data_IF_831686317216
#
_entry.id   IF_831686317216
#
_cell.length_a   1.000
_cell.length_b   1.000
_cell.length_c   1.000
_cell.angle_alpha   90.00
_cell.angle_beta   90.00
_cell.angle_gamma   90.00
#
_symmetry.space_group_name_H-M   'P 1'
#
loop_
_entity.id
_entity.type
_entity.pdbx_description
1 polymer ?
#
# COMPACT_ATOMS: atom_id res chain seq x y z
N UNK A 1 -21.27 -27.00 25.42
CA UNK A 1 -21.06 -25.80 24.56
C UNK A 1 -20.87 -25.95 23.81
N UNK A 2 -19.71 -26.81 22.94
CA UNK A 2 -19.59 -27.49 21.70
C UNK A 2 -20.65 -27.19 20.71
N UNK A 3 -21.93 -27.18 20.80
CA UNK A 3 -22.76 -27.91 19.84
C UNK A 3 -23.63 -26.39 19.76
N UNK A 4 -23.89 -25.15 20.48
CA UNK A 4 -24.49 -24.22 20.51
C UNK A 4 -23.06 -23.56 19.43
N UNK A 5 -22.12 -23.61 19.83
CA UNK A 5 -21.42 -22.84 19.32
C UNK A 5 -20.92 -23.06 17.42
N UNK A 6 -21.12 -24.46 17.09
CA UNK A 6 -21.68 -25.54 16.16
C UNK A 6 -22.69 -24.63 15.36
N UNK A 7 -23.98 -24.49 15.86
CA UNK A 7 -25.20 -23.70 15.51
C UNK A 7 -25.36 -22.46 15.31
N UNK A 8 -24.19 -21.70 16.11
CA UNK A 8 -23.97 -20.28 15.95
C UNK A 8 -23.08 -20.02 14.16
N UNK A 9 -22.13 -21.00 14.10
CA UNK A 9 -20.93 -20.97 12.78
C UNK A 9 -21.86 -21.30 11.94
N UNK A 10 -22.61 -22.54 11.65
CA UNK A 10 -23.61 -22.81 10.92
C UNK A 10 -24.69 -21.90 10.46
N UNK A 11 -25.12 -20.89 11.08
CA UNK A 11 -25.58 -19.57 11.10
C UNK A 11 -25.11 -18.34 10.82
N UNK A 12 -24.03 -18.05 11.04
CA UNK A 12 -22.43 -17.51 10.50
C UNK A 12 -22.36 -17.48 9.25
N UNK A 13 -21.86 -19.46 8.96
CA UNK A 13 -21.78 -19.57 7.64
C UNK A 13 -23.12 -18.95 6.38
N UNK A 14 -24.28 -19.44 7.27
CA UNK A 14 -25.19 -19.01 6.09
C UNK A 14 -25.71 -17.85 6.29
N UNK A 15 -25.19 -16.65 6.96
CA UNK A 15 -25.47 -15.25 6.71
C UNK A 15 -24.00 -14.87 5.97
N UNK A 16 -22.49 -14.99 5.75
CA UNK A 16 -21.41 -14.52 5.16
C UNK A 16 -22.05 -15.26 3.48
N UNK A 17 -22.91 -16.23 3.52
CA UNK A 17 -23.19 -16.45 1.97
C UNK A 17 -24.31 -15.45 1.90
N UNK A 18 -25.15 -15.36 2.48
CA UNK A 18 -26.03 -13.95 2.17
C UNK A 18 -25.99 -12.79 1.81
N UNK A 19 -27.03 -11.99 1.20
CA UNK A 19 -26.50 -10.85 0.63
C UNK A 19 -25.91 -10.00 1.36
N UNK A 20 -25.23 -8.88 1.05
CA UNK A 20 -24.30 -8.04 1.65
C UNK A 20 -25.00 -6.90 2.50
N UNK A 21 -25.79 -7.39 2.99
CA UNK A 21 -27.13 -6.14 3.44
C UNK A 21 -27.32 -6.76 4.84
N UNK A 22 -26.47 -7.89 5.04
CA UNK A 22 -26.37 -8.56 6.67
C UNK A 22 -25.05 -8.41 7.33
N UNK A 23 -24.38 -7.41 6.78
CA UNK A 23 -22.90 -6.72 7.41
C UNK A 23 -23.62 -6.02 9.01
N UNK A 24 -24.30 -5.38 9.05
CA UNK A 24 -24.59 -4.92 10.63
C UNK A 24 -24.61 -6.05 11.43
N UNK A 25 -25.57 -6.70 11.41
CA UNK A 25 -26.21 -8.35 11.94
C UNK A 25 -24.93 -8.96 12.09
N UNK A 26 -24.15 -9.54 11.20
CA UNK A 26 -22.74 -10.03 11.33
C UNK A 26 -22.21 -9.22 12.37
N UNK A 27 -21.67 -8.48 12.48
CA UNK A 27 -21.26 -7.43 13.30
C UNK A 27 -21.19 -7.38 14.64
N UNK A 28 -22.82 -7.26 14.77
CA UNK A 28 -23.30 -7.44 16.56
C UNK A 28 -23.05 -8.76 17.06
N UNK A 29 -23.27 -9.96 16.12
CA UNK A 29 -22.84 -11.27 16.20
C UNK A 29 -21.66 -11.73 16.37
N UNK A 30 -20.56 -11.33 15.80
CA UNK A 30 -19.40 -11.17 16.39
C UNK A 30 -18.85 -10.73 17.34
N UNK A 31 -19.23 -9.46 17.63
CA UNK A 31 -18.83 -8.74 19.06
C UNK A 31 -19.70 -9.85 20.24
N UNK A 32 -20.49 -10.30 20.08
CA UNK A 32 -21.27 -11.49 21.46
C UNK A 32 -20.47 -12.59 21.35
N UNK A 33 -19.72 -13.02 20.04
CA UNK A 33 -18.26 -13.99 20.27
C UNK A 33 -17.70 -13.70 20.71
N UNK A 34 -17.29 -12.84 20.24
CA UNK A 34 -15.66 -11.73 20.82
C UNK A 34 -16.34 -12.28 22.40
N UNK A 35 -17.27 -11.43 22.90
CA UNK A 35 -17.38 -11.43 24.51
C UNK A 35 -16.93 -13.01 25.20
N UNK A 36 -18.05 -13.65 24.40
CA UNK A 36 -17.84 -15.01 24.74
C UNK A 36 -16.70 -15.54 24.59
N UNK A 37 -16.28 -15.66 23.86
CA UNK A 37 -14.26 -16.28 23.90
C UNK A 37 -13.65 -15.67 25.03
N UNK A 38 -13.56 -14.18 24.95
CA UNK A 38 -12.90 -13.36 26.36
C UNK A 38 -13.23 -14.29 27.70
N UNK A 39 -14.62 -14.22 27.67
CA UNK A 39 -14.93 -14.88 29.05
C UNK A 39 -14.88 -16.22 29.54
N UNK A 40 -14.42 -16.98 28.05
CA UNK A 40 -13.93 -18.59 28.38
C UNK A 40 -12.79 -18.65 27.73
N UNK A 41 -11.70 -17.39 27.73
CA UNK A 41 -10.12 -17.62 27.72
C UNK A 41 -10.00 -17.89 26.59
N UNK A 42 -10.79 -18.06 25.89
CA UNK A 42 -10.24 -19.11 24.25
C UNK A 42 -9.74 -18.23 23.18
N UNK A 43 -9.15 -16.84 23.73
CA UNK A 43 -9.30 -15.47 22.74
C UNK A 43 -7.26 -16.01 22.68
N UNK A 44 -6.65 -16.72 24.06
CA UNK A 44 -5.38 -16.80 23.99
C UNK A 44 -4.70 -18.14 23.72
N UNK A 45 -5.45 -18.96 22.68
CA UNK A 45 -4.85 -20.32 22.01
C UNK A 45 -3.94 -20.91 23.57
N UNK A 46 -4.62 -20.78 24.76
CA UNK A 46 -3.81 -21.21 25.66
C UNK A 46 -3.63 -23.03 25.03
N UNK A 47 -2.42 -23.46 25.54
CA UNK A 47 -2.45 -24.96 25.26
C UNK A 47 -3.33 -25.92 25.92
N UNK A 48 -3.79 -26.08 26.83
CA UNK A 48 -4.72 -26.89 27.65
C UNK A 48 -6.39 -26.46 27.18
N UNK A 49 -6.52 -25.85 26.57
CA UNK A 49 -7.84 -25.99 25.51
C UNK A 49 -8.29 -26.97 24.79
N UNK A 50 -9.76 -27.51 24.79
CA UNK A 50 -10.37 -28.26 23.96
C UNK A 50 -9.60 -27.72 22.26
N UNK A 51 -9.29 -28.79 21.84
CA UNK A 51 -8.91 -28.71 20.53
C UNK A 51 -10.03 -28.32 19.40
N UNK A 52 -10.79 -28.81 19.69
CA UNK A 52 -12.65 -28.61 18.92
C UNK A 52 -12.59 -26.97 19.33
N UNK A 53 -13.00 -26.60 20.34
CA UNK A 53 -13.43 -24.88 20.54
C UNK A 53 -12.02 -23.95 20.19
N UNK A 54 -10.64 -24.31 19.83
CA UNK A 54 -10.12 -23.78 19.49
C UNK A 54 -10.12 -23.55 18.14
N UNK A 55 -10.30 -25.02 17.13
CA UNK A 55 -10.85 -24.81 15.84
C UNK A 55 -11.54 -24.02 15.40
N UNK A 56 -12.73 -23.93 16.15
CA UNK A 56 -14.10 -23.61 15.95
C UNK A 56 -13.74 -21.66 16.24
N UNK A 57 -12.94 -21.40 16.80
CA UNK A 57 -12.80 -20.23 17.44
C UNK A 57 -11.96 -19.32 16.54
N UNK A 58 -10.48 -19.81 15.76
CA UNK A 58 -9.94 -19.98 14.48
C UNK A 58 -11.24 -19.50 13.27
N UNK A 59 -11.89 -20.34 13.47
CA UNK A 59 -12.69 -20.09 12.00
C UNK A 59 -13.82 -18.86 12.31
N UNK A 60 -14.43 -18.82 13.30
CA UNK A 60 -15.16 -17.50 13.79
C UNK A 60 -14.13 -16.08 13.00
N UNK A 61 -12.99 -16.47 13.80
CA UNK A 61 -12.08 -15.15 13.53
C UNK A 61 -11.32 -15.37 12.14
N UNK A 62 -11.13 -15.85 11.74
CA UNK A 62 -11.28 -16.10 10.19
C UNK A 62 -12.42 -15.25 9.20
N UNK A 63 -13.48 -15.85 9.32
CA UNK A 63 -14.62 -15.03 9.24
C UNK A 63 -14.73 -13.61 9.47
N UNK A 64 -14.23 -13.30 10.61
CA UNK A 64 -14.37 -11.80 11.09
C UNK A 64 -13.25 -10.90 10.58
N UNK A 65 -11.94 -11.50 10.20
CA UNK A 65 -11.07 -10.56 9.08
C UNK A 65 -11.69 -10.85 7.75
N UNK A 66 -12.41 -11.80 7.45
CA UNK A 66 -12.68 -11.39 5.83
C UNK A 66 -14.28 -10.36 5.92
N UNK A 67 -14.85 -10.56 7.09
CA UNK A 67 -16.11 -9.13 6.62
C UNK A 67 -15.61 -7.64 7.43
N UNK A 68 -13.84 -8.04 8.05
CA UNK A 68 -13.93 -6.56 8.12
C UNK A 68 -13.20 -5.82 7.07
N UNK A 69 -13.02 -6.95 5.91
CA UNK A 69 -12.48 -6.38 4.75
C UNK A 69 -13.26 -5.86 4.08
N UNK A 70 -14.53 -7.03 3.93
CA UNK A 70 -15.57 -6.49 2.86
C UNK A 70 -16.64 -5.50 3.06
N UNK A 71 -16.34 -4.99 4.30
CA UNK A 71 -16.75 -3.43 5.47
C UNK A 71 -15.72 -2.24 5.11
N UNK A 72 -14.56 -2.55 4.70
CA UNK A 72 -13.45 -1.70 4.49
C UNK A 72 -12.88 -1.36 5.93
N UNK A 73 -12.90 -1.90 7.00
CA UNK A 73 -12.79 -1.42 8.34
C UNK A 73 -10.88 -2.44 8.31
N UNK A 74 -10.01 -1.40 8.21
CA UNK A 74 -8.32 -1.74 8.09
C UNK A 74 -8.05 -2.12 9.43
N UNK A 75 -8.60 -1.07 10.33
CA UNK A 75 -8.26 -1.29 11.82
C UNK A 75 -9.08 -2.57 12.69
N UNK A 76 -10.02 -2.95 12.41
CA UNK A 76 -10.49 -4.18 12.70
C UNK A 76 -10.01 -5.44 12.03
N UNK A 77 -9.79 -5.56 10.64
CA UNK A 77 -8.70 -6.42 9.90
C UNK A 77 -7.68 -6.35 10.88
N UNK A 78 -6.68 -5.45 11.28
CA UNK A 78 -5.07 -5.83 11.72
C UNK A 78 -5.65 -6.08 12.98
N UNK A 79 -6.65 -5.77 13.99
CA UNK A 79 -7.00 -6.71 15.33
C UNK A 79 -7.30 -7.96 15.30
N UNK A 80 -8.31 -8.26 14.25
CA UNK A 80 -8.79 -9.62 14.21
C UNK A 80 -6.93 -10.79 13.57
N UNK A 81 -6.54 -10.11 12.72
CA UNK A 81 -5.16 -10.63 12.15
C UNK A 81 -4.13 -10.93 13.03
N UNK A 82 -3.97 -9.72 14.06
CA UNK A 82 -3.14 -10.03 15.23
C UNK A 82 -3.29 -10.78 16.70
N UNK A 83 -4.80 -11.33 16.41
CA UNK A 83 -5.57 -12.35 17.10
C UNK A 83 -5.55 -13.87 16.39
N UNK A 84 -5.34 -13.51 15.26
CA UNK A 84 -5.18 -15.10 14.74
C UNK A 84 -3.66 -15.93 14.66
N UNK A 85 -2.56 -14.46 14.76
CA UNK A 85 -1.29 -15.24 14.44
C UNK A 85 -1.16 -16.20 15.44
N UNK A 86 -1.29 -16.31 17.10
CA UNK A 86 -1.41 -16.83 17.84
C UNK A 86 -1.60 -18.68 17.60
N UNK A 87 -2.52 -18.79 16.79
CA UNK A 87 -3.85 -19.91 16.28
C UNK A 87 -3.10 -20.36 15.11
N UNK A 88 -2.05 -20.13 14.61
CA UNK A 88 -1.10 -20.45 13.23
C UNK A 88 -0.27 -21.26 13.89
N UNK A 89 0.73 -20.38 14.79
CA UNK A 89 2.17 -20.75 15.27
C UNK A 89 1.64 -22.40 16.39
N UNK A 90 0.04 -22.14 16.75
CA UNK A 90 0.24 -23.85 17.98
C UNK A 90 0.01 -24.83 16.58
N UNK A 91 1.13 -25.72 16.97
CA UNK A 91 1.56 -27.04 16.18
C UNK A 91 0.03 -28.03 16.96
N UNK A 92 -0.66 -27.85 17.41
CA UNK A 92 -1.64 -29.09 18.33
C UNK A 92 -3.07 -28.94 16.77
N UNK A 93 -2.95 -27.78 16.00
CA UNK A 93 -4.15 -27.46 15.30
C UNK A 93 -4.13 -28.04 13.97
N UNK A 94 -4.93 -28.31 13.35
CA UNK A 94 -4.35 -28.74 11.78
C UNK A 94 -4.56 -27.64 11.06
N UNK A 95 -3.73 -27.54 9.97
CA UNK A 95 -4.01 -26.31 8.57
C UNK A 95 -5.48 -26.09 8.88
N UNK A 96 -6.00 -24.86 8.42
CA UNK A 96 -7.01 -24.25 7.85
C UNK A 96 -6.69 -24.44 6.81
N UNK A 97 -7.59 -24.42 5.70
CA UNK A 97 -8.13 -24.30 3.95
C UNK A 97 -8.40 -22.64 4.06
N UNK A 98 -8.20 -22.00 4.99
CA UNK A 98 -8.40 -20.53 5.02
C UNK A 98 -7.55 -19.61 5.17
N UNK A 99 -5.83 -20.46 5.88
CA UNK A 99 -4.89 -20.04 6.36
C UNK A 99 -3.78 -19.28 5.12
N UNK A 100 -4.05 -20.22 3.76
CA UNK A 100 -3.13 -19.34 2.84
C UNK A 100 -4.09 -18.17 2.23
N UNK A 101 -4.58 -17.38 2.95
CA UNK A 101 -5.90 -16.78 1.95
C UNK A 101 -5.76 -15.63 2.89
N UNK A 102 -5.51 -15.94 4.28
CA UNK A 102 -5.46 -14.66 4.90
C UNK A 102 -3.70 -14.39 5.19
N UNK A 103 -3.08 -15.24 5.13
CA UNK A 103 -1.45 -15.17 4.81
C UNK A 103 -1.53 -14.17 3.20
N UNK A 104 -2.22 -14.12 2.23
CA UNK A 104 -2.25 -13.62 1.12
C UNK A 104 -2.66 -12.76 1.10
N UNK A 105 -3.54 -12.41 2.10
CA UNK A 105 -4.25 -10.90 2.36
C UNK A 105 -3.72 -10.10 3.32
N UNK A 106 -2.87 -10.57 4.10
CA UNK A 106 -1.86 -9.73 5.68
C UNK A 106 -1.21 -9.22 4.23
N UNK A 107 -0.20 -10.06 3.41
CA UNK A 107 1.19 -9.57 2.23
C UNK A 107 0.23 -8.51 1.43
N UNK A 108 -1.05 -8.62 1.10
CA UNK A 108 -1.36 -7.65 0.16
C UNK A 108 -1.78 -6.22 0.86
N UNK A 109 -1.72 -6.67 1.91
CA UNK A 109 -2.22 -5.60 3.16
C UNK A 109 -0.74 -4.24 3.59
N UNK A 110 0.07 -5.34 3.84
CA UNK A 110 1.68 -5.04 3.81
C UNK A 110 2.15 -4.04 2.24
N UNK A 111 1.92 -4.55 1.27
CA UNK A 111 2.04 -3.75 0.06
C UNK A 111 0.88 -2.67 -0.40
N UNK A 112 -0.01 -2.81 -0.02
CA UNK A 112 -0.81 -1.66 0.21
C UNK A 112 -0.79 -0.49 1.11
N UNK A 113 -0.15 -0.75 1.93
CA UNK A 113 0.57 0.48 2.57
C UNK A 113 1.70 1.07 2.44
N UNK A 114 2.58 0.44 1.30
CA UNK A 114 3.97 0.57 0.44
C UNK A 114 5.06 0.35 1.63
N UNK A 115 4.65 -0.57 2.88
CA UNK A 115 5.64 -1.26 3.98
C UNK A 115 6.13 -2.54 3.06
N UNK A 116 7.37 -2.42 2.10
CA UNK A 116 7.52 -3.34 1.83
C UNK A 116 9.16 -4.29 2.91
N UNK A 117 9.22 -3.48 3.64
CA UNK A 117 10.25 -4.25 4.74
C UNK A 117 9.81 -5.48 5.31
N UNK A 118 8.27 -5.20 6.08
CA UNK A 118 7.50 -6.06 6.34
C UNK A 118 7.14 -7.00 5.63
N UNK A 119 6.47 -6.80 4.54
CA UNK A 119 6.05 -7.42 3.43
C UNK A 119 7.87 -8.88 3.32
N UNK A 120 8.88 -8.27 2.88
CA UNK A 120 10.10 -9.12 2.86
C UNK A 120 10.36 -10.10 4.17
N UNK A 121 10.13 -9.47 5.14
CA UNK A 121 10.44 -10.32 6.57
C UNK A 121 9.31 -11.15 6.70
N UNK A 122 8.16 -11.17 6.70
CA UNK A 122 6.84 -12.29 6.41
C UNK A 122 6.91 -13.00 5.50
N UNK A 123 7.76 -12.88 4.28
CA UNK A 123 7.87 -13.92 3.08
C UNK A 123 9.00 -15.00 3.57
N UNK A 124 10.09 -14.18 4.53
CA UNK A 124 11.18 -15.00 5.13
C UNK A 124 10.84 -16.18 6.12
N UNK A 125 9.47 -15.59 6.79
CA UNK A 125 9.23 -16.61 7.89
C UNK A 125 8.24 -17.59 7.20
N UNK A 126 7.92 -17.22 5.60
CA UNK A 126 7.13 -18.49 5.57
C UNK A 126 7.90 -20.35 4.55
N UNK A 127 7.24 -20.94 4.42
CA UNK A 127 7.97 -22.24 4.36
C UNK A 127 7.84 -22.30 2.50
N UNK A 128 8.55 -23.12 1.81
CA UNK A 128 9.05 -22.91 0.36
C UNK A 128 7.30 -23.65 0.07
N UNK A 129 6.61 -24.49 0.44
CA UNK A 129 5.45 -25.02 0.29
C UNK A 129 4.47 -24.22 -0.35
N UNK A 130 4.11 -23.35 1.18
CA UNK A 130 3.27 -22.20 1.02
C UNK A 130 3.46 -20.99 -0.01
N UNK A 131 4.57 -21.17 -0.76
CA UNK A 131 4.87 -19.96 -1.71
C UNK A 131 4.47 -20.54 -2.66
N UNK A 132 4.01 -21.80 -3.12
CA UNK A 132 3.44 -22.38 -4.04
C UNK A 132 1.86 -21.90 -4.28
N UNK A 133 1.27 -21.51 -3.24
CA UNK A 133 -0.25 -21.24 -3.01
C UNK A 133 -0.73 -19.93 -4.33
N UNK A 134 -1.82 -20.24 -4.67
CA UNK A 134 -2.01 -19.24 -5.82
C UNK A 134 -2.45 -17.77 -5.58
N UNK A 135 -3.04 -17.60 -4.16
CA UNK A 135 -3.01 -16.48 -2.54
C UNK A 135 -1.61 -15.67 -2.82
N UNK A 136 -0.53 -16.52 -2.30
CA UNK A 136 0.57 -15.76 -2.19
C UNK A 136 1.16 -15.39 -3.14
N UNK A 137 1.67 -16.31 -4.13
CA UNK A 137 1.65 -15.82 -5.42
C UNK A 137 1.47 -14.81 -6.42
N UNK A 138 0.19 -14.63 -5.96
CA UNK A 138 -0.56 -13.35 -6.09
C UNK A 138 -0.17 -12.28 -5.95
N UNK A 139 0.06 -12.19 -4.35
CA UNK A 139 1.01 -10.63 -3.76
C UNK A 139 2.29 -10.60 -4.06
N UNK A 140 3.12 -11.79 -4.11
CA UNK A 140 4.05 -12.22 -5.07
C UNK A 140 4.32 -11.29 -6.19
N UNK A 141 3.73 -11.53 -6.99
CA UNK A 141 3.95 -10.96 -8.46
C UNK A 141 3.44 -9.86 -8.83
N UNK A 142 2.60 -9.53 -7.73
CA UNK A 142 1.95 -7.83 -7.41
C UNK A 142 3.27 -6.82 -7.38
N UNK A 143 3.98 -7.51 -6.46
CA UNK A 143 5.24 -6.75 -5.60
C UNK A 143 6.24 -6.85 -6.76
N UNK A 144 6.57 -8.31 -7.70
CA UNK A 144 7.60 -7.99 -8.73
C UNK A 144 7.08 -7.00 -9.83
N UNK A 145 5.80 -7.18 -10.22
CA UNK A 145 5.23 -5.93 -11.01
C UNK A 145 5.52 -4.80 -11.25
N UNK A 146 5.56 -4.13 -9.16
CA UNK A 146 5.57 -2.73 -8.76
C UNK A 146 7.10 -2.54 -9.08
N UNK A 147 7.70 -3.24 -8.49
CA UNK A 147 9.06 -3.51 -8.92
C UNK A 147 9.16 -3.18 -10.24
N UNK A 148 9.34 -3.62 -11.08
CA UNK A 148 8.96 -3.29 -12.89
C UNK A 148 8.68 -1.94 -13.18
N UNK A 149 7.87 -1.65 -11.97
CA UNK A 149 7.16 -0.35 -13.28
C UNK A 149 6.53 -0.53 -14.07
N UNK A 150 5.90 -2.11 -14.07
CA UNK A 150 4.84 -2.56 -15.11
C UNK A 150 3.16 -2.48 -14.61
N UNK A 151 3.09 -1.39 -14.57
CA UNK A 151 2.08 -1.17 -13.85
C UNK A 151 0.54 -1.35 -14.88
N UNK A 152 0.86 -1.85 -15.87
CA UNK A 152 -0.50 -2.40 -17.14
C UNK A 152 -0.67 -3.74 -16.43
N UNK A 153 0.17 -5.08 -15.95
CA UNK A 153 0.15 -5.96 -15.51
C UNK A 153 -0.99 -6.01 -14.01
N UNK A 154 -0.14 -4.88 -13.19
CA UNK A 154 -0.79 -4.46 -11.92
C UNK A 154 -2.66 -4.65 -11.78
N UNK A 155 -2.23 -3.63 -13.08
CA UNK A 155 -4.18 -3.19 -13.45
C UNK A 155 -4.92 -4.47 -13.94
N UNK A 156 -4.56 -5.31 -14.56
CA UNK A 156 -5.05 -6.45 -14.85
C UNK A 156 -5.35 -7.58 -14.28
N UNK A 157 -4.23 -7.42 -13.23
CA UNK A 157 -4.57 -8.46 -11.81
C UNK A 157 -5.73 -8.09 -11.13
N UNK A 158 -6.18 -6.99 -11.26
CA UNK A 158 -7.36 -6.74 -10.38
C UNK A 158 -8.98 -8.07 -11.12
N UNK A 159 -8.91 -8.50 -12.29
CA UNK A 159 -9.57 -9.24 -12.91
C UNK A 159 -9.28 -10.73 -12.69
N UNK A 160 -8.26 -10.81 -12.76
CA UNK A 160 -7.56 -12.09 -11.91
C UNK A 160 -7.49 -12.74 -10.38
N UNK A 161 -8.71 -11.66 -9.74
CA UNK A 161 -8.55 -11.51 -8.62
C UNK A 161 -9.90 -13.05 -7.93
N UNK A 162 -9.18 -14.26 -7.54
CA UNK A 162 -9.88 -15.05 -6.50
C UNK A 162 -11.37 -14.94 -6.06
N UNK A 163 -11.58 -13.76 -5.29
CA UNK A 163 -11.81 -13.25 -4.02
C UNK A 163 -12.41 -12.08 -3.65
N UNK A 164 -13.44 -11.74 -3.25
CA UNK A 164 -13.50 -10.34 -3.51
C UNK A 164 -13.25 -9.46 -2.22
N UNK A 165 -12.60 -10.50 -1.08
CA UNK A 165 -11.96 -9.54 0.04
C UNK A 165 -10.59 -9.29 -0.59
N UNK A 166 -10.30 -9.48 -1.65
CA UNK A 166 -8.87 -8.84 -2.13
C UNK A 166 -9.20 -7.52 -2.33
N UNK A 167 -10.35 -7.24 -3.23
CA UNK A 167 -11.22 -6.21 -4.03
C UNK A 167 -10.84 -4.78 -3.60
N UNK A 168 -10.68 -4.85 -2.00
CA UNK A 168 -10.70 -3.49 -1.24
C UNK A 168 -8.99 -2.82 -1.48
N UNK A 169 -8.41 -4.28 -1.09
CA UNK A 169 -7.06 -3.95 -0.81
C UNK A 169 -6.47 -3.78 -2.10
N UNK A 170 -7.06 -4.38 -3.02
CA UNK A 170 -6.17 -4.00 -4.26
C UNK A 170 -6.67 -2.39 -5.00
N UNK A 171 -8.20 -2.06 -4.64
CA UNK A 171 -8.33 -0.94 -5.46
C UNK A 171 -7.40 0.60 -4.21
N UNK A 172 -7.06 0.35 -2.89
CA UNK A 172 -6.12 0.92 -2.22
C UNK A 172 -4.39 0.56 -2.91
N UNK A 173 -3.99 -0.18 -3.50
CA UNK A 173 -2.96 -0.20 -3.71
C UNK A 173 -2.85 0.29 -5.04
N UNK A 174 -4.16 0.76 -6.04
CA UNK A 174 -4.28 1.03 -7.05
C UNK A 174 -4.48 2.96 -7.38
N UNK A 175 -4.06 3.41 -5.77
CA UNK A 175 -4.36 4.62 -5.23
C UNK A 175 -2.84 4.85 -5.48
N UNK A 176 -1.94 4.38 -4.92
CA UNK A 176 -0.69 4.37 -4.71
C UNK A 176 0.26 4.45 -5.82
N UNK A 177 -0.51 3.33 -6.79
CA UNK A 177 0.43 3.13 -8.03
C UNK A 177 0.23 4.31 -8.66
N UNK A 178 -1.15 4.91 -8.89
CA UNK A 178 -1.44 6.07 -9.68
C UNK A 178 -0.81 7.39 -8.62
N UNK A 179 -0.44 7.31 -7.58
CA UNK A 179 0.31 8.63 -6.67
C UNK A 179 1.93 8.26 -7.06
N UNK A 180 2.41 6.98 -7.71
CA UNK A 180 3.96 6.68 -7.96
C UNK A 180 3.66 6.98 -9.55
N UNK A 181 2.87 6.81 -10.60
CA UNK A 181 3.14 7.40 -11.99
C UNK A 181 2.62 8.75 -11.85
N UNK A 182 1.97 9.17 -11.35
CA UNK A 182 1.84 10.93 -10.83
C UNK A 182 3.34 11.57 -10.59
N UNK A 183 3.65 11.02 -9.08
CA UNK A 183 5.08 11.87 -9.33
C UNK A 183 6.63 11.32 -10.18
N UNK A 184 6.33 10.20 -11.26
CA UNK A 184 7.24 9.78 -12.62
C UNK A 184 6.66 10.88 -12.97
N UNK A 185 5.49 11.03 -13.71
CA UNK A 185 4.94 12.64 -14.63
C UNK A 185 5.44 13.63 -14.32
N UNK A 186 5.20 14.02 -13.30
CA UNK A 186 5.86 15.36 -13.02
C UNK A 186 6.88 15.89 -13.27
N UNK A 187 7.82 14.53 -13.05
CA UNK A 187 9.54 14.45 -13.07
C UNK A 187 9.84 14.44 -14.79
N UNK A 188 9.22 13.68 -15.47
CA UNK A 188 9.54 12.93 -16.69
C UNK A 188 9.18 14.36 -18.11
N UNK A 189 7.92 15.05 -17.44
CA UNK A 189 6.84 16.03 -18.68
C UNK A 189 7.40 16.94 -18.15
N UNK A 190 7.45 17.89 -19.41
CA UNK A 190 7.10 19.68 -18.72
C UNK A 190 5.23 19.47 -19.30
N UNK A 191 4.67 18.98 -20.18
CA UNK A 191 2.97 18.68 -20.35
C UNK A 191 2.41 17.45 -20.86
N UNK A 192 1.46 17.41 -20.89
CA UNK A 192 0.63 16.11 -21.00
C UNK A 192 -0.43 16.50 -21.40
N UNK A 193 -0.96 16.21 -22.86
CA UNK A 193 -2.28 16.13 -22.99
C UNK A 193 -3.54 15.19 -22.23
N UNK A 194 -4.43 15.81 -21.81
CA UNK A 194 -5.81 15.07 -21.03
C UNK A 194 -6.03 13.52 -21.29
N UNK A 195 -5.80 13.18 -22.92
CA UNK A 195 -5.64 12.03 -23.39
C UNK A 195 -4.89 10.60 -23.01
N UNK A 196 -3.77 11.40 -23.29
CA UNK A 196 -2.51 10.36 -22.60
C UNK A 196 -2.58 10.35 -20.91
N UNK A 197 -3.17 11.50 -20.77
CA UNK A 197 -2.84 11.43 -18.59
C UNK A 197 -4.38 10.31 -18.51
N UNK A 198 -5.43 10.59 -19.35
CA UNK A 198 -6.14 9.50 -18.76
C UNK A 198 -5.92 7.81 -19.00
N UNK A 199 -5.16 7.72 -20.18
CA UNK A 199 -4.20 6.64 -20.18
C UNK A 199 -3.72 6.10 -19.54
N UNK A 200 -2.38 6.59 -19.20
CA UNK A 200 -1.68 6.71 -18.26
C UNK A 200 -1.71 6.26 -16.73
N UNK A 201 -3.10 6.97 -16.19
CA UNK A 201 -3.38 6.96 -15.13
C UNK A 201 -4.63 5.44 -14.56
N UNK A 202 -4.86 4.84 -15.63
CA UNK A 202 -5.64 4.36 -16.00
C UNK A 202 -6.94 4.78 -15.76
N UNK A 203 -7.27 5.73 -15.68
CA UNK A 203 -9.02 6.69 -15.54
C UNK A 203 -9.89 5.98 -16.93
N UNK A 204 -11.03 5.96 -16.60
CA UNK A 204 -12.17 5.73 -17.81
C UNK A 204 -12.19 6.55 -18.52
N UNK A 205 -12.73 6.66 -20.00
CA UNK A 205 -13.39 7.79 -20.92
C UNK A 205 -14.32 8.88 -19.59
N UNK A 206 -15.54 8.46 -19.24
CA UNK A 206 -16.35 8.83 -18.57
C UNK A 206 -16.05 9.53 -16.89
N UNK A 207 -14.40 9.02 -16.59
CA UNK A 207 -14.34 9.84 -15.51
C UNK A 207 -13.03 10.98 -15.33
N UNK A 208 -13.50 12.02 -16.45
CA UNK A 208 -12.61 12.80 -16.10
C UNK A 208 -12.78 14.10 -15.18
N UNK A 209 -14.03 13.88 -14.46
CA UNK A 209 -13.85 14.81 -13.30
C UNK A 209 -12.98 14.29 -12.23
N UNK A 210 -12.63 13.20 -12.61
CA UNK A 210 -12.06 12.91 -10.90
C UNK A 210 -10.55 12.86 -11.36
N UNK A 211 -10.04 12.87 -12.78
CA UNK A 211 -8.92 13.37 -13.65
C UNK A 211 -8.22 14.44 -12.93
N UNK A 212 -9.86 15.66 -13.17
CA UNK A 212 -9.23 17.35 -12.98
C UNK A 212 -9.35 16.88 -11.63
N UNK A 213 -9.73 16.46 -10.01
CA UNK A 213 -9.98 16.83 -9.46
C UNK A 213 -8.44 16.46 -8.94
N UNK A 214 -7.84 15.09 -9.46
CA UNK A 214 -6.37 14.76 -8.68
C UNK A 214 -5.21 15.60 -9.02
N UNK A 215 -5.89 16.28 -10.69
CA UNK A 215 -4.66 16.89 -10.90
C UNK A 215 -4.86 18.61 -9.99
N UNK A 216 -5.89 18.72 -9.22
CA UNK A 216 -6.10 19.93 -8.63
C UNK A 216 -5.42 19.49 -7.61
N UNK A 217 -5.89 18.49 -7.20
CA UNK A 217 -4.71 18.06 -5.87
C UNK A 217 -3.59 18.18 -5.49
N UNK A 218 -2.99 17.82 -6.94
CA UNK A 218 -1.41 17.87 -7.26
C UNK A 218 -0.79 19.09 -7.61
N UNK A 219 -2.07 20.48 -7.62
CA UNK A 219 -1.52 21.45 -8.43
C UNK A 219 -1.14 21.45 -9.70
N UNK A 220 -1.53 20.87 -10.21
CA UNK A 220 -1.35 20.58 -12.13
C UNK A 220 -2.16 21.93 -12.55
N UNK A 221 -1.81 22.13 -13.52
CA UNK A 221 -2.90 23.65 -14.12
C UNK A 221 -3.16 22.82 -16.03
N UNK A 222 -4.36 23.03 -15.70
CA UNK A 222 -5.05 22.94 -17.20
C UNK A 222 -5.10 23.88 -17.87
N UNK A 223 -4.31 24.36 -18.84
CA UNK A 223 -4.91 25.16 -19.75
C UNK A 223 -6.00 24.25 -20.81
N UNK A 224 -6.88 25.34 -20.42
CA UNK A 224 -8.08 24.83 -21.21
C UNK A 224 -8.30 25.19 -23.02
N UNK A 225 -7.62 25.74 -23.68
CA UNK A 225 -7.65 25.65 -25.00
C UNK A 225 -6.65 24.46 -25.93
N UNK A 226 -5.83 23.98 -24.84
CA UNK A 226 -4.54 22.93 -25.23
C UNK A 226 -5.26 21.62 -24.90
N UNK A 227 -6.15 21.84 -23.57
CA UNK A 227 -6.44 20.46 -23.07
C UNK A 227 -5.44 19.57 -22.61
N UNK A 228 -4.08 20.48 -22.68
CA UNK A 228 -2.85 19.67 -21.89
C UNK A 228 -2.98 20.27 -20.25
N UNK A 229 -2.33 19.66 -19.63
CA UNK A 229 -2.11 19.62 -18.00
C UNK A 229 -0.45 20.19 -18.18
N UNK A 230 0.04 21.14 -17.71
CA UNK A 230 1.44 21.57 -17.21
C UNK A 230 1.64 21.39 -15.61
N UNK A 231 2.41 21.08 -15.98
CA UNK A 231 3.30 20.24 -14.25
C UNK A 231 4.19 21.52 -14.24
N UNK A 232 4.02 21.83 -12.41
CA UNK A 232 4.67 22.79 -11.91
C UNK A 232 6.45 22.15 -12.03
N UNK A 233 6.83 22.88 -12.14
CA UNK A 233 8.76 22.87 -12.09
C UNK A 233 8.89 22.23 -11.25
N UNK A 234 9.56 20.51 -11.38
CA UNK A 234 10.00 20.07 -10.63
C UNK A 234 11.11 20.75 -9.45
N UNK A 235 11.68 20.64 -8.49
CA UNK A 235 12.70 21.47 -7.50
C UNK A 235 14.04 20.90 -7.69
N UNK A 236 13.88 19.81 -9.08
CA UNK A 236 15.04 19.95 -9.44
C UNK A 236 15.14 20.73 -10.69
N UNK A 237 16.58 21.62 -10.26
CA UNK A 237 16.60 22.48 -11.85
C UNK A 237 17.50 21.36 -12.77
N UNK A 238 16.03 21.37 -13.52
CA UNK A 238 16.79 21.38 -15.49
C UNK A 238 18.02 21.49 -15.51
N UNK A 239 19.15 20.81 -15.37
CA UNK A 239 20.65 21.08 -16.20
C UNK A 239 20.74 22.32 -17.29
N UNK A 240 19.36 21.63 -18.17
CA UNK A 240 19.12 22.20 -20.08
C UNK A 240 17.97 23.56 -19.30
N UNK A 241 16.92 23.69 -18.72
CA UNK A 241 16.69 24.89 -18.69
C UNK A 241 17.32 25.91 -17.68
N UNK A 242 18.05 25.54 -16.64
CA UNK A 242 18.78 26.08 -16.01
C UNK A 242 19.99 27.20 -17.13
N UNK A 243 20.47 26.22 -18.32
CA UNK A 243 21.67 26.68 -19.07
C UNK A 243 21.23 27.56 -20.00
N UNK A 244 19.49 27.18 -20.57
CA UNK A 244 19.03 27.80 -21.46
C UNK A 244 18.56 29.36 -20.99
N UNK A 245 18.35 29.47 -19.53
CA UNK A 245 17.87 30.94 -19.26
C UNK A 245 18.99 31.75 -19.13
N UNK A 246 20.54 30.84 -19.02
CA UNK A 246 21.83 31.75 -18.88
C UNK A 246 21.61 32.45 -20.42
N UNK A 247 21.43 31.91 -21.37
CA UNK A 247 22.14 32.28 -22.96
C UNK A 247 21.35 33.02 -23.48
N UNK A 248 20.45 33.97 -22.67
CA UNK A 248 19.42 35.22 -23.03
C UNK A 248 20.33 36.85 -22.61
N UNK A 249 21.36 37.40 -23.11
CA UNK A 249 22.18 38.56 -23.21
C UNK A 249 21.05 39.97 -22.88
N UNK A 250 19.71 39.77 -22.22
CA UNK A 250 18.77 40.57 -22.04
C UNK A 250 18.59 40.71 -20.95
N UNK A 251 18.32 39.52 -20.14
CA UNK A 251 18.10 39.41 -19.01
C UNK A 251 18.87 40.44 -17.88
N UNK A 252 17.99 41.92 -17.79
CA UNK A 252 18.63 42.81 -17.15
C UNK A 252 18.49 42.36 -14.99
N UNK A 253 19.31 42.65 -14.49
CA UNK A 253 20.51 42.58 -12.81
C UNK A 253 18.96 42.69 -12.28
N UNK A 254 17.17 43.35 -12.31
CA UNK A 254 16.99 42.78 -11.44
C UNK A 254 16.10 41.35 -10.58
N UNK A 255 16.71 40.52 -12.09
CA UNK A 255 16.52 39.04 -11.71
C UNK A 255 16.98 37.76 -10.82
N UNK A 256 18.52 38.57 -10.64
CA UNK A 256 19.63 38.38 -9.37
C UNK A 256 18.94 38.18 -8.23
N UNK A 257 17.84 39.23 -7.69
CA UNK A 257 17.54 39.84 -6.33
C UNK A 257 16.63 39.22 -5.80
N UNK A 258 15.42 38.33 -6.60
CA UNK A 258 14.66 37.45 -6.23
C UNK A 258 15.17 35.92 -5.61
N UNK A 259 15.93 35.80 -6.16
CA UNK A 259 16.73 34.59 -5.75
C UNK A 259 17.37 34.32 -4.06
N UNK A 260 17.41 35.19 -3.61
CA UNK A 260 18.22 34.60 -2.23
C UNK A 260 17.54 34.27 -1.37
N UNK A 261 17.80 32.48 -1.98
CA UNK A 261 17.50 31.51 -0.66
C UNK A 261 17.06 30.05 -1.70
N UNK A 262 17.01 30.39 -3.09
CA UNK A 262 16.31 29.59 -3.50
C UNK A 262 16.87 28.92 -4.88
N UNK A 263 18.29 29.50 -5.14
CA UNK A 263 18.67 29.51 -6.54
C UNK A 263 19.66 28.12 -6.60
N UNK A 264 20.02 27.24 -7.24
CA UNK A 264 20.80 25.94 -7.93
C UNK A 264 22.26 26.91 -7.36
N UNK A 265 22.87 26.33 -6.18
CA UNK A 265 24.25 26.71 -5.79
C UNK A 265 24.90 25.68 -6.85
N UNK A 266 24.99 26.44 -7.90
CA UNK A 266 26.11 26.44 -8.95
C UNK A 266 27.77 25.69 -8.40
N UNK A 267 28.12 24.47 -8.52
CA UNK A 267 29.17 23.70 -7.90
C UNK A 267 28.91 22.87 -6.80
N UNK A 268 29.07 21.45 -6.79
CA UNK A 268 29.33 21.25 -5.22
C UNK A 268 30.45 22.16 -4.89
N UNK A 269 29.76 22.34 -3.08
CA UNK A 269 30.03 23.46 -2.75
C UNK A 269 31.74 23.71 -2.63
N UNK A 270 32.40 24.33 -2.84
CA UNK A 270 34.04 23.98 -2.63
C UNK A 270 34.23 23.58 -1.04
N UNK A 271 33.10 24.58 0.30
CA UNK A 271 33.89 24.10 1.41
C UNK A 271 33.35 22.56 1.67
N UNK A 272 32.59 21.48 0.81
CA UNK A 272 33.05 19.70 0.70
C UNK A 272 34.78 19.25 0.22
N UNK A 273 34.89 20.06 -0.58
CA UNK A 273 36.39 19.24 -1.30
C UNK A 273 37.67 20.18 0.08
N UNK A 274 37.58 21.53 -0.25
CA UNK A 274 38.51 22.14 0.64
C UNK A 274 38.14 22.34 2.10
N UNK A 275 37.02 21.88 2.56
CA UNK A 275 36.71 21.82 4.27
C UNK A 275 37.38 20.18 4.49
N UNK A 276 37.01 19.44 4.23
CA UNK A 276 37.66 17.87 4.72
C UNK A 276 39.42 18.08 4.47
N UNK A 277 40.13 18.70 3.34
CA UNK A 277 41.66 19.07 3.31
C UNK A 277 42.00 20.09 4.61
N UNK A 278 41.19 21.24 4.63
CA UNK A 278 42.23 21.97 5.87
C UNK A 278 41.80 21.44 7.21
N UNK A 279 40.70 20.67 7.45
CA UNK A 279 40.53 19.77 8.38
C UNK A 279 41.83 18.86 8.60
N UNK A 280 41.85 18.07 7.36
CA UNK A 280 43.35 17.23 7.23
C UNK A 280 44.82 17.99 7.85
N UNK A 281 44.76 18.84 7.49
CA UNK A 281 46.27 19.61 7.24
C UNK A 281 46.00 20.35 8.69
N UNK A 282 44.97 20.96 9.60
CA UNK A 282 44.87 21.10 10.98
C UNK A 282 45.23 19.81 11.81
N UNK A 283 44.71 18.63 11.29
CA UNK A 283 45.14 17.73 12.69
C UNK A 283 46.57 17.24 12.50
N UNK A 284 47.11 17.55 11.19
CA UNK A 284 48.27 17.25 10.87
C UNK A 284 49.46 18.35 11.78
N UNK A 285 49.39 19.21 11.35
CA UNK A 285 50.12 20.49 12.33
C UNK A 285 50.06 20.51 14.02
N UNK A 286 48.80 19.48 13.98
CA UNK A 286 48.01 19.32 15.69
C UNK A 286 49.14 18.13 15.97
N UNK A 287 49.98 17.86 15.14
CA UNK A 287 50.86 16.63 15.44
C UNK A 287 52.11 16.25 15.36
N UNK A 288 52.59 17.84 14.79
CA UNK A 288 54.19 18.53 15.30
C UNK A 288 54.17 19.11 16.13
#
# INVERSE_FOLDING_TARGET
MTAALQQELTQLHSLVDGPPSSAPEISQRLAKLKVHFAQSGLLFASPDSDRHELALTRSVLEIGAFHALRSGNIKSYLSYDSLLLPFYDNAQLDASPNRPIILGLRLLYWLSEGDLTAFHTMLETLDPEQLQDVFIKLAVDLERWLMEGSYNKVYRARDRVPRPEFGFLLERLMGQVRSQIAATVETSYTSLPLSNAATLLFYKSGETSQLVEFATQRGWELSHSTSTFTFPLSPKPDIAIAAAKFSDPNASAQTLDILQGKGVKKGTPMTRMVGPSLRLAQQLEAVV
#
